data_IF_652111606739
#
_entry.id   IF_652111606739
#
_cell.length_a   1.000
_cell.length_b   1.000
_cell.length_c   1.000
_cell.angle_alpha   90.00
_cell.angle_beta   90.00
_cell.angle_gamma   90.00
#
_symmetry.space_group_name_H-M   'P 1'
#
loop_
_entity.id
_entity.type
_entity.pdbx_description
1 polymer ?
#
# COMPACT_ATOMS: atom_id res chain seq x y z
N UNK A 1 41.83 31.15 12.10
CA UNK A 1 41.86 29.86 12.10
C UNK A 1 41.05 28.99 12.63
N UNK A 2 40.51 29.43 13.76
CA UNK A 2 39.78 28.90 14.25
C UNK A 2 38.40 28.72 14.14
N UNK A 3 37.68 29.41 13.81
CA UNK A 3 36.14 29.74 13.46
C UNK A 3 35.85 28.63 12.11
N UNK A 4 36.56 28.97 10.99
CA UNK A 4 36.86 28.32 9.82
C UNK A 4 36.63 26.50 10.28
N UNK A 5 37.52 26.25 11.05
CA UNK A 5 37.15 24.78 12.12
C UNK A 5 35.83 24.26 12.21
N UNK A 6 35.31 25.05 13.01
CA UNK A 6 34.13 25.00 13.83
C UNK A 6 33.23 25.31 12.91
N UNK A 7 32.93 26.00 11.56
CA UNK A 7 31.93 26.29 10.69
C UNK A 7 32.14 24.52 9.76
N UNK A 8 33.39 24.33 9.24
CA UNK A 8 33.59 22.73 8.86
C UNK A 8 33.13 21.73 10.07
N UNK A 9 32.97 21.39 10.68
CA UNK A 9 32.40 20.37 12.34
C UNK A 9 30.90 20.48 11.89
N UNK A 10 30.03 21.91 11.69
CA UNK A 10 28.85 21.94 11.50
C UNK A 10 28.13 21.62 10.37
N UNK A 11 28.77 21.53 9.08
CA UNK A 11 28.39 20.84 8.07
C UNK A 11 28.63 19.82 7.75
N UNK A 12 29.73 19.07 8.65
CA UNK A 12 29.66 17.69 8.20
C UNK A 12 28.82 17.00 9.57
N UNK A 13 28.05 17.19 10.53
CA UNK A 13 26.87 16.69 11.27
C UNK A 13 25.70 17.10 10.67
N UNK A 14 25.57 17.84 9.76
CA UNK A 14 24.11 18.18 8.99
C UNK A 14 23.54 17.15 7.87
N UNK A 15 24.92 17.02 7.13
CA UNK A 15 24.73 15.95 6.23
C UNK A 15 24.69 14.67 6.65
N UNK A 16 24.80 13.93 7.91
CA UNK A 16 24.73 12.61 8.50
C UNK A 16 22.83 12.41 8.48
N UNK A 17 22.04 13.59 8.64
CA UNK A 17 20.74 13.07 8.74
C UNK A 17 19.85 13.28 7.22
N UNK A 18 20.34 13.04 6.14
CA UNK A 18 19.42 12.98 4.74
C UNK A 18 19.81 11.12 4.27
N UNK A 19 19.46 10.33 5.58
CA UNK A 19 19.31 9.39 4.79
C UNK A 19 17.80 9.43 4.29
N UNK A 20 18.20 9.77 2.95
CA UNK A 20 16.52 9.05 2.10
C UNK A 20 16.55 7.87 2.10
N UNK A 21 16.07 6.97 2.65
CA UNK A 21 15.56 5.54 2.76
C UNK A 21 14.35 5.05 1.65
N UNK A 22 14.38 5.80 0.81
CA UNK A 22 13.09 5.77 -0.20
C UNK A 22 13.33 4.24 -1.41
N UNK A 23 12.25 3.62 -1.39
CA UNK A 23 11.71 2.52 -2.23
C UNK A 23 12.50 1.13 -2.47
N UNK A 24 13.05 0.62 -1.14
CA UNK A 24 13.10 -0.66 -1.38
C UNK A 24 12.66 -1.66 0.07
N UNK A 25 11.45 -1.16 0.36
CA UNK A 25 11.08 -2.06 1.82
C UNK A 25 10.38 -3.40 1.35
N UNK A 26 9.39 -3.50 -0.08
CA UNK A 26 8.74 -4.91 -0.18
C UNK A 26 10.05 -5.68 -0.55
N UNK A 27 11.11 -5.56 -1.05
CA UNK A 27 12.18 -6.32 -1.41
C UNK A 27 12.51 -7.43 0.56
N UNK A 28 12.80 -6.38 1.12
CA UNK A 28 12.47 -6.61 2.58
C UNK A 28 11.54 -7.73 3.23
N UNK A 29 10.38 -7.09 2.98
CA UNK A 29 8.93 -8.08 3.39
C UNK A 29 8.89 -9.08 2.66
N UNK A 30 8.99 -9.46 1.52
CA UNK A 30 8.88 -10.18 0.49
C UNK A 30 8.38 -11.63 0.72
N UNK A 31 9.48 -12.24 1.96
CA UNK A 31 9.55 -13.58 2.03
C UNK A 31 8.73 -13.43 3.25
N UNK A 32 8.42 -12.44 4.02
CA UNK A 32 7.15 -12.71 4.89
C UNK A 32 5.94 -12.30 4.27
N UNK A 33 5.86 -11.59 3.52
CA UNK A 33 4.28 -11.17 2.70
C UNK A 33 3.86 -12.56 1.79
N UNK A 34 5.39 -13.39 1.05
CA UNK A 34 4.68 -14.56 0.30
C UNK A 34 4.24 -15.86 1.58
N UNK A 35 5.18 -15.92 2.10
CA UNK A 35 4.81 -17.13 3.32
C UNK A 35 3.39 -16.58 4.56
N UNK A 36 2.93 -15.66 4.03
CA UNK A 36 1.33 -14.93 4.96
C UNK A 36 0.22 -15.43 4.36
N UNK A 37 -0.31 -16.39 4.84
CA UNK A 37 -1.61 -16.71 4.42
C UNK A 37 -2.70 -16.27 4.49
N UNK A 38 -3.59 -16.42 2.95
CA UNK A 38 -4.61 -14.91 2.28
C UNK A 38 -5.48 -15.25 3.59
N UNK A 39 -6.14 -14.66 4.33
CA UNK A 39 -7.21 -14.69 5.57
C UNK A 39 -8.58 -13.87 4.67
N UNK A 40 -8.73 -12.89 3.66
CA UNK A 40 -10.21 -12.63 3.11
C UNK A 40 -9.22 -11.86 1.72
N UNK A 41 -10.33 -13.04 0.97
CA UNK A 41 -9.97 -12.60 -0.60
C UNK A 41 -11.68 -11.94 -1.23
N UNK A 42 -11.41 -10.81 -1.72
CA UNK A 42 -12.61 -9.91 -2.39
C UNK A 42 -12.07 -9.80 -4.08
N UNK A 43 -13.26 -10.24 -5.05
CA UNK A 43 -13.16 -10.39 -6.02
C UNK A 43 -13.94 -9.07 -7.02
N UNK A 44 -13.44 -7.99 -7.80
CA UNK A 44 -14.27 -7.16 -8.37
C UNK A 44 -15.34 -7.74 -9.45
N UNK A 45 -16.65 -7.27 -9.04
CA UNK A 45 -17.50 -7.90 -10.52
C UNK A 45 -17.76 -6.39 -11.12
N UNK A 46 -17.39 -6.04 -12.49
CA UNK A 46 -17.77 -4.71 -12.78
C UNK A 46 -16.67 -3.55 -13.07
N UNK A 47 -16.98 -2.61 -12.81
CA UNK A 47 -15.90 -1.54 -13.59
C UNK A 47 -14.24 -2.01 -12.86
N UNK A 48 -14.01 -2.72 -11.93
CA UNK A 48 -12.39 -3.30 -12.10
C UNK A 48 -12.13 -4.52 -12.25
N UNK A 49 -12.49 -4.82 -13.47
CA UNK A 49 -12.68 -6.03 -14.34
C UNK A 49 -11.07 -6.84 -13.78
N UNK A 50 -11.87 -8.08 -13.70
CA UNK A 50 -10.50 -9.01 -12.94
C UNK A 50 -9.57 -8.65 -11.91
N UNK A 51 -9.73 -7.53 -11.32
CA UNK A 51 -9.29 -7.28 -10.43
C UNK A 51 -9.70 -7.95 -8.52
N UNK A 52 -8.98 -8.15 -7.81
CA UNK A 52 -8.40 -8.69 -6.39
C UNK A 52 -8.28 -7.71 -5.20
N UNK A 53 -8.62 -7.49 -4.15
CA UNK A 53 -8.34 -7.24 -3.26
C UNK A 53 -8.04 -8.31 -1.71
N UNK A 54 -6.71 -8.79 -1.35
CA UNK A 54 -6.41 -9.82 -0.79
C UNK A 54 -6.15 -9.13 0.44
N UNK A 55 -6.20 -9.60 1.59
CA UNK A 55 -5.95 -9.57 2.89
C UNK A 55 -5.34 -10.65 3.62
N UNK A 56 -4.01 -10.62 3.68
CA UNK A 56 -2.98 -11.55 4.25
C UNK A 56 -2.79 -11.73 5.82
N UNK A 57 -2.35 -12.58 6.42
CA UNK A 57 -1.48 -12.65 8.08
C UNK A 57 -0.82 -11.53 7.75
N UNK A 58 0.15 -11.40 9.21
CA UNK A 58 0.74 -10.33 9.59
C UNK A 58 0.62 -8.81 8.93
N UNK A 59 -0.43 -8.30 8.56
CA UNK A 59 -0.86 -6.86 8.40
C UNK A 59 -0.25 -6.71 7.22
N UNK A 60 -0.35 -7.75 5.93
CA UNK A 60 -0.27 -7.48 4.74
C UNK A 60 -1.60 -7.74 3.84
N UNK A 61 -1.09 -6.86 2.40
CA UNK A 61 -2.42 -6.97 1.81
C UNK A 61 -2.18 -7.08 0.14
N UNK A 62 -2.50 -7.63 -0.56
CA UNK A 62 -1.95 -7.20 -2.34
C UNK A 62 -3.46 -6.36 -2.99
N UNK A 63 -3.11 -5.45 -3.69
CA UNK A 63 -4.35 -5.32 -4.75
C UNK A 63 -3.75 -5.62 -6.15
N UNK A 64 -4.36 -6.49 -7.15
CA UNK A 64 -3.62 -7.33 -8.10
C UNK A 64 -5.20 -7.16 -8.88
N UNK A 65 -4.80 -7.12 -10.83
CA UNK A 65 -5.72 -7.15 -11.47
C UNK A 65 -4.82 -8.83 -12.20
N UNK A 66 -6.12 -9.71 -12.64
CA UNK A 66 -5.47 -10.88 -13.10
C UNK A 66 -6.03 -10.75 -15.00
N UNK A 67 -5.30 -11.62 -15.38
CA UNK A 67 -5.19 -11.82 -17.15
C UNK A 67 -6.68 -13.00 -17.28
N UNK A 68 -6.72 -12.88 -18.51
CA UNK A 68 -7.72 -14.06 -18.71
C UNK A 68 -7.02 -15.80 -18.54
N UNK A 69 -6.28 -15.66 -18.23
CA UNK A 69 -4.96 -16.77 -18.19
C UNK A 69 -4.67 -17.14 -16.59
N UNK A 70 -5.20 -16.30 -16.11
CA UNK A 70 -5.09 -16.59 -14.47
C UNK A 70 -3.90 -16.00 -14.07
N UNK A 71 -3.37 -15.55 -15.00
CA UNK A 71 -1.86 -14.86 -14.74
C UNK A 71 -2.02 -13.25 -13.95
N UNK A 72 -1.23 -13.03 -12.83
CA UNK A 72 -1.84 -11.87 -12.01
C UNK A 72 -0.59 -10.67 -13.37
N UNK A 73 -1.41 -9.78 -13.57
CA UNK A 73 -0.81 -8.97 -14.65
C UNK A 73 -0.63 -7.37 -13.80
N UNK A 74 -0.76 -6.79 -13.07
CA UNK A 74 -0.58 -6.16 -12.19
C UNK A 74 -0.72 -5.99 -10.94
N UNK A 75 0.07 -6.13 -9.67
CA UNK A 75 0.31 -6.73 -8.50
C UNK A 75 1.08 -4.95 -7.01
N UNK A 76 0.33 -4.41 -6.56
CA UNK A 76 0.47 -3.79 -5.76
C UNK A 76 0.07 -3.98 -4.17
N UNK A 77 1.68 -4.90 -3.49
CA UNK A 77 1.39 -5.21 -2.31
C UNK A 77 1.71 -3.88 -1.68
N UNK A 78 1.35 -4.44 -0.29
CA UNK A 78 1.42 -3.23 0.33
C UNK A 78 1.18 -4.16 2.34
N UNK A 79 1.44 -3.14 3.26
CA UNK A 79 0.64 -3.16 4.87
C UNK A 79 -0.40 -2.49 5.16
N UNK A 80 -1.29 -2.97 5.90
CA UNK A 80 -2.50 -2.70 6.44
C UNK A 80 -2.65 -2.29 7.67
N UNK A 81 -3.49 -0.97 8.64
CA UNK A 81 -3.17 -0.93 10.29
C UNK A 81 -4.83 -0.99 10.02
N UNK A 82 -5.11 -1.42 11.05
CA UNK A 82 -6.94 -0.75 11.51
C UNK A 82 -7.25 0.08 12.15
N UNK A 83 -7.86 0.99 12.13
CA UNK A 83 -8.46 1.88 13.53
C UNK A 83 -10.14 2.16 12.99
N UNK A 84 -11.28 1.45 14.25
CA UNK A 84 -12.59 1.16 14.08
C UNK A 84 -12.51 0.04 12.42
N UNK A 85 -13.81 0.61 11.69
CA UNK A 85 -13.94 0.07 10.48
C UNK A 85 -12.69 0.52 9.16
N UNK A 86 -12.15 1.37 9.63
CA UNK A 86 -11.04 1.86 8.14
C UNK A 86 -9.68 1.20 7.99
N UNK A 87 -9.33 0.56 7.36
CA UNK A 87 -7.69 0.03 6.84
C UNK A 87 -7.60 1.02 6.31
N UNK A 88 -5.97 1.69 6.92
CA UNK A 88 -5.05 2.21 6.52
C UNK A 88 -3.93 1.35 5.43
N UNK A 89 -3.89 1.69 4.07
CA UNK A 89 -3.64 0.83 3.19
C UNK A 89 -1.71 1.99 3.08
N UNK A 90 -1.07 1.11 3.49
CA UNK A 90 0.63 1.47 2.96
C UNK A 90 0.99 0.81 1.97
N UNK A 91 1.04 1.36 0.22
CA UNK A 91 1.50 0.46 -0.68
C UNK A 91 2.98 0.62 -0.83
N UNK A 92 4.01 -0.60 -0.64
CA UNK A 92 4.57 -0.65 -1.11
C UNK A 92 5.64 0.36 -2.49
N UNK A 93 4.45 0.59 -3.62
CA UNK A 93 4.63 1.37 -4.77
C UNK A 93 3.73 2.55 -4.50
N UNK A 94 4.59 3.63 -4.93
CA UNK A 94 3.48 4.93 -4.20
C UNK A 94 2.95 5.35 -5.47
N UNK A 95 2.43 4.99 -6.96
CA UNK A 95 1.37 4.53 -7.79
C UNK A 95 0.23 4.32 -7.34
N UNK A 96 0.31 3.20 -6.82
CA UNK A 96 -0.99 2.47 -6.28
C UNK A 96 -1.85 3.20 -5.13
N UNK A 97 -1.06 4.22 -4.48
CA UNK A 97 -1.90 5.02 -3.75
C UNK A 97 -2.90 6.05 -4.45
N UNK A 98 -2.07 6.45 -5.57
CA UNK A 98 -2.96 7.58 -6.41
C UNK A 98 -3.91 6.59 -7.14
N UNK A 99 -3.64 5.38 -7.42
CA UNK A 99 -4.81 5.07 -8.12
C UNK A 99 -6.63 4.31 -6.87
N UNK A 100 -5.82 3.97 -6.22
CA UNK A 100 -6.83 3.10 -5.15
C UNK A 100 -7.21 4.36 -4.35
N UNK A 101 -6.22 5.25 -3.39
CA UNK A 101 -6.48 6.17 -2.24
C UNK A 101 -5.55 4.65 -1.40
N UNK A 102 -5.50 5.54 0.06
CA UNK A 102 -4.71 5.30 1.42
C UNK A 102 -5.45 4.52 2.42
N UNK A 103 -6.72 4.28 2.35
CA UNK A 103 -7.90 4.21 3.01
C UNK A 103 -8.78 3.10 1.93
N UNK A 104 -9.35 2.27 3.39
CA UNK A 104 -10.40 1.14 2.59
C UNK A 104 -11.26 1.11 3.89
N UNK A 105 -12.61 1.08 3.31
CA UNK A 105 -13.66 0.49 3.76
C UNK A 105 -14.13 -0.36 3.64
N UNK A 106 -14.92 -1.96 4.14
CA UNK A 106 -14.90 -2.88 3.60
C UNK A 106 -16.20 -2.86 4.11
N UNK A 107 -17.72 -2.98 3.08
CA UNK A 107 -18.90 -3.31 3.70
C UNK A 107 -19.70 -4.91 3.16
N UNK A 108 -19.16 -5.73 4.28
CA UNK A 108 -19.95 -6.53 3.63
C UNK A 108 -21.37 -6.99 3.06
N UNK A 109 -22.58 -6.16 4.32
CA UNK A 109 -24.02 -6.16 3.81
C UNK A 109 -24.08 -5.56 2.32
N UNK A 110 -23.50 -4.64 2.23
CA UNK A 110 -23.17 -3.73 0.61
C UNK A 110 -22.61 -4.69 -0.76
N UNK A 111 -21.77 -5.34 -0.23
CA UNK A 111 -20.93 -6.37 -0.75
C UNK A 111 -19.40 -5.40 -1.76
N UNK A 112 -19.76 -4.24 -1.05
CA UNK A 112 -18.41 -3.33 -1.62
C UNK A 112 -17.12 -3.01 -0.71
N UNK A 113 -16.52 -2.55 -1.32
CA UNK A 113 -14.77 -1.87 -0.61
C UNK A 113 -14.74 -0.30 -1.20
N UNK A 114 -14.72 0.51 -0.38
CA UNK A 114 -14.61 1.45 -0.62
C UNK A 114 -13.21 2.18 -0.62
N UNK A 115 -12.35 2.50 -1.49
CA UNK A 115 -11.35 2.79 -1.36
C UNK A 115 -11.15 4.47 -1.39
N UNK A 116 -10.39 5.10 -0.56
CA UNK A 116 -10.32 7.11 -0.56
C UNK A 116 -9.11 7.31 0.13
N UNK A 117 -8.95 8.55 -0.12
CA UNK A 117 -8.01 9.39 0.57
C UNK A 117 -8.67 10.64 1.22
N UNK A 118 -7.69 11.07 1.71
CA UNK A 118 -7.81 12.55 2.71
C UNK A 118 -8.37 13.86 2.21
N UNK A 119 -8.53 13.56 0.69
CA UNK A 119 -9.03 15.02 -0.42
C UNK A 119 -9.92 14.81 -0.95
N UNK A 120 -11.12 14.91 -0.84
CA UNK A 120 -12.25 15.10 -1.83
C UNK A 120 -12.51 14.69 -3.25
N UNK A 121 -12.33 13.93 -3.19
CA UNK A 121 -12.62 13.26 -5.03
C UNK A 121 -11.70 11.57 -5.20
N UNK A 122 -11.38 10.91 -4.45
CA UNK A 122 -11.20 9.71 -5.19
C UNK A 122 -11.79 9.00 -4.48
N UNK A 123 -13.10 8.13 -4.87
CA UNK A 123 -13.71 7.16 -3.84
C UNK A 123 -13.55 6.64 -5.16
N UNK A 124 -13.29 5.14 -4.84
CA UNK A 124 -12.82 4.16 -5.99
C UNK A 124 -13.73 3.00 -4.79
N UNK A 125 -14.69 1.91 -5.75
CA UNK A 125 -15.84 0.83 -5.23
C UNK A 125 -15.05 -0.23 -6.03
N UNK A 126 -14.65 -1.18 -5.22
CA UNK A 126 -14.78 -2.82 -5.51
C UNK A 126 -15.99 -3.63 -5.25
N UNK A 127 -16.94 -3.57 -6.03
CA UNK A 127 -17.90 -4.67 -5.89
C UNK A 127 -17.81 -6.15 -5.47
N UNK A 128 -18.19 -6.69 -5.18
CA UNK A 128 -18.10 -8.14 -4.77
C UNK A 128 -18.98 -9.04 -4.59
N UNK A 129 -18.95 -10.34 -4.33
CA UNK A 129 -20.06 -11.11 -4.38
C UNK A 129 -20.22 -11.80 -2.73
#
# INVERSE_FOLDING_TARGET
>A
MKTTILLIFIVTIFSLFFSCTTTNSFKKDKTAFDASAVIAKYKAIGDLNDSYFTIKENDFFEFYMQLFDSVKNTSYPGKYSKIGDTLFLNFYNKGAAQFLGNKALINTEKKEIVFFDKLLGIKRKLLFN
#
